data_IF_037380102007
#
_entry.id   IF_037380102007
#
_cell.length_a   1.000
_cell.length_b   1.000
_cell.length_c   1.000
_cell.angle_alpha   90.00
_cell.angle_beta   90.00
_cell.angle_gamma   90.00
#
_symmetry.space_group_name_H-M   'P 1'
#
loop_
_entity.id
_entity.type
_entity.pdbx_description
1 polymer ?
#
# COMPACT_ATOMS: atom_id res chain seq x y z
N UNK A 1 17.61 -6.11 -2.98
CA UNK A 1 17.80 -4.31 -3.27
C UNK A 1 16.82 -4.58 -4.33
N UNK A 2 15.79 -4.15 -4.60
CA UNK A 2 14.91 -4.33 -5.54
C UNK A 2 14.58 -2.51 -6.13
N UNK A 3 14.16 -2.38 -7.33
CA UNK A 3 13.43 -0.67 -7.62
C UNK A 3 12.57 -1.75 -8.42
N UNK A 4 11.38 -0.99 -7.97
CA UNK A 4 10.60 -1.22 -8.54
C UNK A 4 9.46 -0.02 -8.56
N UNK A 5 8.26 -0.77 -9.66
CA UNK A 5 7.43 0.32 -10.06
C UNK A 5 5.86 -0.25 -9.03
N UNK A 6 5.47 1.32 -8.46
CA UNK A 6 4.47 1.37 -7.33
C UNK A 6 3.42 2.59 -7.35
N UNK A 7 2.63 2.45 -6.75
CA UNK A 7 1.22 3.53 -6.70
C UNK A 7 0.11 3.26 -7.52
N UNK A 8 0.01 4.42 -8.03
CA UNK A 8 -1.28 4.48 -8.82
C UNK A 8 -0.68 4.04 -10.16
N UNK A 9 0.81 3.58 -10.39
CA UNK A 9 0.91 3.09 -12.07
C UNK A 9 0.64 1.40 -11.78
N UNK A 10 1.54 0.74 -10.24
CA UNK A 10 0.96 0.03 -10.11
C UNK A 10 -0.39 -0.27 -10.04
N UNK A 11 -1.14 0.25 -9.19
CA UNK A 11 -2.85 -0.16 -9.57
C UNK A 11 -3.12 -0.44 -10.75
N UNK A 12 -2.39 0.27 -11.38
CA UNK A 12 -2.91 0.43 -13.17
C UNK A 12 -2.37 -1.22 -13.98
N UNK A 13 -1.54 -1.89 -13.27
CA UNK A 13 -0.83 -2.92 -14.11
C UNK A 13 -0.79 -3.85 -13.67
N UNK A 14 -1.24 -3.91 -12.25
CA UNK A 14 -1.15 -5.33 -11.35
C UNK A 14 -2.63 -6.69 -12.42
N UNK A 15 -2.62 -7.85 -11.93
CA UNK A 15 -2.89 -9.03 -12.24
C UNK A 15 -4.46 -8.97 -11.46
N UNK A 16 -5.87 -8.19 -12.04
CA UNK A 16 -7.03 -8.19 -11.57
C UNK A 16 -7.54 -9.63 -11.38
N UNK A 17 -6.84 -9.94 -11.13
CA UNK A 17 -7.79 -12.09 -10.83
C UNK A 17 -8.45 -11.96 -9.57
N UNK A 18 -7.20 -11.09 -8.34
CA UNK A 18 -7.57 -10.88 -6.86
C UNK A 18 -8.11 -9.36 -6.30
N UNK A 19 -7.89 -8.38 -7.76
CA UNK A 19 -8.56 -7.28 -6.86
C UNK A 19 -8.81 -6.35 -7.89
N UNK A 20 -9.25 -5.28 -7.90
CA UNK A 20 -9.88 -4.58 -9.09
C UNK A 20 -8.93 -3.67 -9.80
N UNK A 21 -7.77 -3.44 -8.76
CA UNK A 21 -7.19 -2.03 -9.30
C UNK A 21 -7.51 -0.53 -9.67
N UNK A 22 -7.21 0.43 -9.60
CA UNK A 22 -7.28 1.81 -10.16
C UNK A 22 -7.87 2.22 -11.54
N UNK A 23 -8.21 1.02 -12.56
CA UNK A 23 -9.11 1.01 -13.76
C UNK A 23 -8.16 2.36 -14.92
N UNK A 24 -7.63 3.16 -14.61
CA UNK A 24 -7.10 4.16 -15.14
C UNK A 24 -5.88 4.35 -15.77
N UNK A 25 -5.89 3.23 -16.66
CA UNK A 25 -4.33 2.74 -17.19
C UNK A 25 -3.84 3.60 -18.60
N UNK A 26 -4.66 3.90 -19.39
CA UNK A 26 -4.48 4.78 -20.27
C UNK A 26 -4.45 6.31 -20.24
N UNK A 27 -4.71 6.58 -18.69
CA UNK A 27 -4.73 7.82 -18.35
C UNK A 27 -3.04 7.96 -17.24
N UNK A 28 -2.75 6.65 -17.14
CA UNK A 28 -0.85 7.27 -16.54
C UNK A 28 -0.20 7.97 -17.24
N UNK A 29 0.93 8.39 -16.73
CA UNK A 29 1.87 8.82 -17.92
C UNK A 29 2.73 7.84 -17.24
N UNK A 30 2.64 7.06 -18.20
CA UNK A 30 4.31 5.55 -18.46
C UNK A 30 5.62 6.29 -18.67
N UNK A 31 5.86 7.56 -19.11
CA UNK A 31 7.45 7.82 -19.19
C UNK A 31 7.98 8.13 -17.86
N UNK A 32 7.15 8.16 -16.96
CA UNK A 32 7.70 8.87 -15.57
C UNK A 32 6.92 8.07 -14.22
N UNK A 33 7.08 6.50 -14.29
CA UNK A 33 6.77 5.91 -13.83
C UNK A 33 6.77 5.79 -12.08
N UNK A 34 5.98 6.30 -10.84
CA UNK A 34 6.24 6.05 -9.48
C UNK A 34 7.57 4.98 -9.32
N UNK A 35 8.52 4.96 -8.99
CA UNK A 35 9.43 4.01 -8.59
C UNK A 35 10.02 4.13 -7.25
N UNK A 36 9.97 2.88 -6.29
CA UNK A 36 10.80 2.75 -5.09
C UNK A 36 11.42 1.75 -4.82
N UNK A 37 12.18 1.93 -3.76
CA UNK A 37 13.42 1.17 -3.54
C UNK A 37 12.97 0.55 -2.23
N UNK A 38 13.07 -1.32 -2.48
CA UNK A 38 12.62 -2.01 -1.33
C UNK A 38 13.54 -2.05 -0.33
N UNK A 39 14.89 -1.71 -0.48
CA UNK A 39 15.75 -1.37 0.92
C UNK A 39 15.51 -0.05 1.80
N UNK A 40 14.58 0.67 1.00
CA UNK A 40 14.14 1.68 2.01
C UNK A 40 12.98 1.71 2.93
N UNK A 41 12.56 0.83 2.06
CA UNK A 41 10.83 0.00 2.85
C UNK A 41 10.68 -0.65 4.13
N UNK A 42 9.94 -0.04 5.41
CA UNK A 42 9.72 -1.34 6.14
C UNK A 42 9.15 -2.54 5.87
N UNK A 43 8.22 -2.47 4.11
CA UNK A 43 7.63 -4.09 3.96
C UNK A 43 8.55 -5.29 3.16
N UNK A 44 10.25 -4.73 2.70
CA UNK A 44 11.17 -5.26 2.26
C UNK A 44 10.64 -5.79 0.63
N UNK A 45 10.82 -6.81 0.80
CA UNK A 45 9.98 -7.13 -0.35
C UNK A 45 8.69 -7.94 -0.88
N UNK A 46 7.76 -7.07 0.15
CA UNK A 46 6.68 -7.86 0.07
C UNK A 46 5.63 -7.69 -0.87
N UNK A 47 4.62 -8.41 -1.06
CA UNK A 47 4.24 -8.35 -2.56
C UNK A 47 4.58 -7.47 -3.68
N UNK A 48 5.97 -7.86 -4.17
CA UNK A 48 6.58 -7.06 -5.67
C UNK A 48 6.79 -8.58 -5.97
N UNK A 49 6.07 -8.09 -7.67
CA UNK A 49 6.26 -9.62 -8.67
C UNK A 49 6.75 -8.56 -10.16
N UNK A 50 7.35 -9.70 -10.89
CA UNK A 50 7.84 -9.09 -12.17
C UNK A 50 6.67 -9.18 -13.40
N UNK A 51 6.32 -7.83 -13.41
CA UNK A 51 5.41 -7.63 -14.69
C UNK A 51 5.71 -6.69 -15.64
N UNK A 52 4.88 -6.45 -16.57
CA UNK A 52 5.32 -5.61 -17.98
C UNK A 52 4.81 -4.36 -17.99
N UNK A 53 5.59 -3.82 -18.05
CA UNK A 53 5.51 -2.03 -17.95
C UNK A 53 5.53 -1.61 -19.24
N UNK A 54 4.32 -0.24 -19.63
CA UNK A 54 4.83 0.20 -20.92
C UNK A 54 5.84 1.01 -20.99
N UNK A 55 6.90 0.81 -21.87
CA UNK A 55 8.06 1.65 -21.91
C UNK A 55 9.30 0.99 -21.45
N UNK A 56 9.24 -0.08 -20.37
CA UNK A 56 10.33 -0.32 -19.63
C UNK A 56 10.42 -1.75 -19.57
N UNK A 57 9.18 -2.77 -20.43
CA UNK A 57 9.07 -3.49 -20.20
C UNK A 57 9.11 -4.99 -19.62
N UNK A 58 9.93 -6.03 -19.17
CA UNK A 58 9.65 -6.76 -17.82
C UNK A 58 10.40 -6.26 -16.67
N UNK A 59 9.77 -5.56 -15.44
CA UNK A 59 10.60 -5.25 -14.15
C UNK A 59 9.65 -5.32 -13.29
N UNK A 60 10.03 -5.39 -12.09
CA UNK A 60 9.53 -5.29 -10.90
C UNK A 60 8.51 -4.52 -10.46
N UNK A 61 7.43 -5.07 -10.19
CA UNK A 61 6.37 -4.04 -9.60
C UNK A 61 5.46 -4.61 -8.39
N UNK A 62 5.12 -3.51 -7.58
CA UNK A 62 3.87 -3.50 -6.66
C UNK A 62 2.85 -4.40 -6.91
N UNK A 63 2.26 -5.69 -6.41
CA UNK A 63 0.79 -5.73 -6.18
C UNK A 63 -0.15 -4.48 -5.83
N UNK A 64 -1.12 -4.84 -5.69
CA UNK A 64 -2.16 -3.70 -5.48
C UNK A 64 -2.17 -3.67 -3.80
N UNK A 65 -1.86 -4.62 -3.14
CA UNK A 65 -2.16 -4.20 -1.48
C UNK A 65 -0.34 -4.02 -1.49
N UNK A 66 0.81 -3.87 -1.62
CA UNK A 66 1.94 -3.08 -2.19
C UNK A 66 1.59 -2.17 -2.34
N UNK A 67 1.27 -1.64 -3.53
CA UNK A 67 0.95 -0.10 -3.67
C UNK A 67 0.00 0.65 -3.51
N UNK A 68 -1.03 0.18 -2.64
CA UNK A 68 -1.59 0.51 -1.51
C UNK A 68 -0.88 1.28 -0.66
N UNK A 69 -0.23 0.27 0.29
CA UNK A 69 0.80 0.52 1.37
C UNK A 69 1.87 1.75 1.20
N UNK A 70 2.40 1.50 -0.15
CA UNK A 70 3.54 2.26 -0.48
C UNK A 70 2.74 4.09 -0.79
N UNK A 71 1.94 4.14 -1.31
CA UNK A 71 0.85 5.26 -0.91
C UNK A 71 0.64 5.52 0.20
N UNK A 72 0.40 4.93 1.25
CA UNK A 72 0.45 6.11 2.57
C UNK A 72 1.75 6.12 3.03
N UNK A 73 2.41 5.25 2.84
CA UNK A 73 4.01 5.40 2.99
C UNK A 73 4.88 6.68 3.08
N UNK A 74 4.23 7.36 1.45
CA UNK A 74 4.65 8.13 1.19
C UNK A 74 4.04 9.43 1.18
N UNK A 75 2.88 9.23 1.80
CA UNK A 75 2.25 10.69 2.75
C UNK A 75 1.31 10.96 1.56
N UNK A 76 0.78 10.07 0.88
CA UNK A 76 -0.26 10.07 -0.55
C UNK A 76 -1.45 9.66 -0.02
N UNK A 77 -2.26 10.12 0.88
CA UNK A 77 -2.68 9.33 1.55
C UNK A 77 -4.16 9.31 0.76
N UNK A 78 -4.56 11.12 -0.42
CA UNK A 78 -5.87 11.08 -0.84
C UNK A 78 -5.62 10.27 -1.95
N UNK A 79 -4.18 9.57 -2.54
CA UNK A 79 -4.72 8.53 -3.99
C UNK A 79 -4.97 7.06 -3.05
N UNK A 80 -4.71 6.99 -1.74
CA UNK A 80 -5.00 5.85 -1.33
C UNK A 80 -6.30 5.44 -0.44
N UNK A 81 -7.11 6.70 -0.61
CA UNK A 81 -8.38 7.13 -0.06
C UNK A 81 -8.72 5.49 -1.38
N UNK A 82 -10.32 5.45 -0.76
CA UNK A 82 -10.85 4.31 -1.28
C UNK A 82 -10.22 2.82 -1.42
N UNK A 83 -8.71 2.50 -0.89
CA UNK A 83 -8.59 1.71 -1.31
C UNK A 83 -9.58 0.17 -1.26
N UNK A 84 -9.49 0.15 0.58
CA UNK A 84 -10.47 -1.29 0.47
C UNK A 84 -11.40 -2.00 0.09
N UNK A 85 -12.51 -0.44 -0.86
CA UNK A 85 -13.50 -1.31 -1.69
C UNK A 85 -13.17 -1.01 -3.03
N UNK A 86 -12.27 0.03 -3.35
CA UNK A 86 -12.34 0.35 -5.25
C UNK A 86 -11.01 -0.28 -5.49
N UNK A 87 -9.90 -0.19 -4.52
CA UNK A 87 -9.03 -0.87 -5.64
C UNK A 87 -8.10 -2.39 -4.85
N UNK A 88 -8.49 -3.01 -3.67
CA UNK A 88 -8.48 -4.36 -2.88
C UNK A 88 -9.67 -4.97 -3.49
N UNK A 89 -10.83 -4.58 -3.00
CA UNK A 89 -12.25 -5.16 -2.96
C UNK A 89 -12.36 -6.75 -2.42
N UNK A 90 -11.47 -6.73 -1.46
CA UNK A 90 -11.08 -8.19 -1.70
C UNK A 90 -10.80 -8.66 -0.10
N UNK A 91 -12.05 -9.09 1.34
CA UNK A 91 -11.90 -8.85 2.50
C UNK A 91 -10.64 -10.08 2.76
N UNK A 92 -9.18 -11.09 1.89
CA UNK A 92 -8.38 -11.36 2.25
C UNK A 92 -7.40 -10.64 2.49
N UNK A 93 -7.41 -9.42 1.62
CA UNK A 93 -6.33 -8.22 2.09
C UNK A 93 -6.06 -7.71 3.33
N UNK A 94 -7.21 -7.71 3.98
CA UNK A 94 -7.60 -6.34 5.51
C UNK A 94 -6.55 -6.58 5.90
N UNK A 95 -6.18 -8.43 6.75
CA UNK A 95 -5.33 -8.33 7.66
C UNK A 95 -4.01 -8.39 6.99
N UNK A 96 -3.59 -8.46 6.16
CA UNK A 96 -2.17 -7.95 5.28
C UNK A 96 -1.80 -6.73 5.19
N UNK A 97 -2.72 -5.89 4.81
CA UNK A 97 -2.40 -4.28 4.59
C UNK A 97 -2.26 -4.23 6.38
N UNK A 98 -3.48 -4.31 7.19
CA UNK A 98 -3.09 -3.82 8.74
C UNK A 98 -2.01 -4.20 9.52
N UNK A 99 -1.78 -5.28 9.22
CA UNK A 99 -0.40 -5.49 9.74
C UNK A 99 1.15 -5.23 8.79
N UNK A 100 0.82 -4.76 7.68
CA UNK A 100 2.20 -4.04 7.31
C UNK A 100 1.73 -2.24 7.45
N UNK A 101 0.80 -2.04 7.49
CA UNK A 101 0.45 -0.80 8.21
C UNK A 101 1.27 -0.26 9.48
N UNK A 102 0.44 -1.71 10.34
CA UNK A 102 0.80 -1.31 11.66
C UNK A 102 2.60 -1.11 11.78
N UNK A 103 3.65 -1.23 11.01
CA UNK A 103 4.55 -1.31 10.89
C UNK A 103 5.09 0.38 10.99
N UNK A 104 4.24 1.15 10.67
CA UNK A 104 4.62 2.70 10.11
C UNK A 104 3.92 3.52 11.49
N UNK A 105 3.68 2.76 13.12
CA UNK A 105 2.90 3.10 13.95
C UNK A 105 4.04 4.45 14.74
N UNK A 106 5.23 4.29 14.62
CA UNK A 106 6.23 5.21 15.28
C UNK A 106 6.69 6.20 14.36
N UNK A 107 5.93 6.62 13.25
CA UNK A 107 6.11 7.63 12.37
C UNK A 107 5.55 8.66 13.14
N UNK A 108 5.94 9.85 12.32
CA UNK A 108 5.50 11.28 13.12
C UNK A 108 4.32 11.61 12.40
N UNK A 109 3.84 10.83 10.95
CA UNK A 109 3.00 10.50 10.54
C UNK A 109 1.78 9.85 10.85
N UNK A 110 2.03 9.33 11.96
CA UNK A 110 1.23 8.14 12.49
C UNK A 110 -0.44 8.08 12.63
N UNK A 111 -1.03 9.92 13.38
CA UNK A 111 -2.32 10.27 13.04
C UNK A 111 -3.06 10.29 12.19
N UNK A 112 -2.47 10.35 10.85
CA UNK A 112 -2.79 10.79 10.00
C UNK A 112 -2.98 9.43 9.01
N UNK A 113 -2.40 8.36 9.33
CA UNK A 113 -1.83 7.13 8.63
C UNK A 113 -3.24 5.75 9.73
N UNK A 114 -3.36 6.63 11.12
CA UNK A 114 -4.38 5.49 11.94
C UNK A 114 -5.88 6.66 11.22
N UNK A 115 -5.89 7.25 11.09
CA UNK A 115 -7.22 8.28 10.84
C UNK A 115 -8.05 7.24 9.36
N UNK A 116 -6.79 7.52 8.73
CA UNK A 116 -7.10 6.84 6.65
C UNK A 116 -7.37 5.19 7.35
N UNK A 117 -7.01 4.25 7.81
CA UNK A 117 -7.14 3.46 8.13
C UNK A 117 -8.62 3.09 8.88
N UNK A 118 -8.84 3.92 9.91
CA UNK A 118 -10.31 4.10 10.47
C UNK A 118 -11.47 4.25 9.75
N UNK A 119 -10.82 5.39 8.80
CA UNK A 119 -11.71 5.33 7.80
C UNK A 119 -12.24 4.44 6.44
N UNK A 120 -10.86 3.59 6.29
CA UNK A 120 -10.83 2.60 5.06
C UNK A 120 -11.58 0.90 6.04
N UNK A 121 -11.52 0.85 7.13
CA UNK A 121 -11.53 -0.74 7.67
C UNK A 121 -12.42 -0.04 8.49
N UNK A 122 -12.79 0.40 9.24
CA UNK A 122 -13.75 1.01 10.57
C UNK A 122 -13.34 0.11 11.76
N UNK A 123 -14.51 -0.69 11.96
CA UNK A 123 -14.58 -1.19 13.61
C UNK A 123 -13.20 -2.57 13.61
N UNK A 124 -12.85 -2.95 11.82
CA UNK A 124 -11.95 -4.35 11.95
C UNK A 124 -10.63 -3.34 12.05
N UNK A 125 -10.57 -2.29 11.97
CA UNK A 125 -9.20 -1.70 12.23
C UNK A 125 -8.73 -1.15 14.06
N UNK A 126 -10.35 -1.28 14.48
CA UNK A 126 -10.09 -1.05 16.20
C UNK A 126 -9.63 -2.61 16.65
N UNK A 127 -10.30 -3.60 16.27
CA UNK A 127 -10.24 -4.56 16.44
C UNK A 127 -9.00 -5.10 16.42
N UNK A 128 -8.13 -4.79 15.32
CA UNK A 128 -6.90 -5.18 15.43
C UNK A 128 -5.83 -4.47 16.32
N UNK A 129 -6.19 -3.15 16.50
CA UNK A 129 -5.36 -2.05 16.96
C UNK A 129 -5.28 -3.01 18.69
N UNK A 130 -6.76 -3.09 19.30
CA UNK A 130 -6.50 -3.87 20.32
C UNK A 130 -5.91 -5.31 20.90
N UNK A 131 -5.52 -5.95 19.89
CA UNK A 131 -5.02 -7.17 19.80
C UNK A 131 -3.66 -6.68 19.77
N UNK A 132 -3.37 -5.78 19.25
CA UNK A 132 -1.56 -5.41 19.36
C UNK A 132 -0.72 -5.50 21.01
N UNK A 133 0.44 -5.44 20.91
CA UNK A 133 0.95 -5.21 21.82
C UNK A 133 1.13 -3.49 21.99
N UNK A 134 0.32 -2.91 23.80
CA UNK A 134 0.52 -1.92 23.70
C UNK A 134 1.73 -1.34 24.01
N UNK A 135 2.82 -0.61 23.53
CA UNK A 135 4.06 0.44 23.10
C UNK A 135 3.91 0.72 24.62
N UNK A 136 4.96 -0.24 25.64
CA UNK A 136 5.02 0.66 27.05
C UNK A 136 5.17 1.95 27.22
N UNK A 137 3.61 2.46 27.52
CA UNK A 137 4.24 4.04 27.75
C UNK A 137 5.44 4.67 28.60
N UNK A 138 6.35 5.26 27.60
CA UNK A 138 7.71 6.21 28.14
C UNK A 138 6.78 7.36 28.61
N UNK A 139 6.92 6.89 29.98
CA UNK A 139 7.10 8.17 31.04
C UNK A 139 7.98 8.81 31.08
N UNK A 140 7.98 10.04 30.42
CA UNK A 140 8.85 11.11 31.13
C UNK A 140 8.45 11.88 32.21
#
# INVERSE_FOLDING_TARGET
MTRYVSGLHALNLGDRRATPGDWHYSSMDWKRPFILDSSTSPFGEWDIHESQVPGMGRVPVAGHMRACVDLIEQGQYGSAQGMRDQFLDNPSTTLPIMQQVWKLRGRQQWPQIDWLMGHEYYGQWLDFKEKQPQDAKAHI
#
